data_IF_500314329267
#
_entry.id   IF_500314329267
#
_cell.length_a   1.000
_cell.length_b   1.000
_cell.length_c   1.000
_cell.angle_alpha   90.00
_cell.angle_beta   90.00
_cell.angle_gamma   90.00
#
_symmetry.space_group_name_H-M   'P 1'
#
loop_
_entity.id
_entity.type
_entity.pdbx_description
1 polymer ?
#
# COMPACT_ATOMS: atom_id res chain seq x y z
N UNK A 1 24.55 25.39 21.11
CA UNK A 1 24.02 23.92 21.64
C UNK A 1 23.08 23.57 22.07
N UNK A 2 22.62 22.66 21.31
CA UNK A 2 21.70 21.52 21.13
C UNK A 2 19.97 22.35 21.61
N UNK A 3 19.47 22.47 20.60
CA UNK A 3 17.89 22.65 20.40
C UNK A 3 17.39 21.36 20.03
N UNK A 4 16.73 20.92 21.67
CA UNK A 4 16.47 19.24 21.11
C UNK A 4 14.73 19.13 21.05
N UNK A 5 14.47 19.91 19.54
CA UNK A 5 13.14 19.11 18.48
C UNK A 5 12.62 17.97 19.14
N UNK A 6 12.27 17.57 19.96
CA UNK A 6 11.72 16.50 20.45
C UNK A 6 10.77 15.83 19.34
N UNK A 7 11.25 15.20 18.75
CA UNK A 7 9.84 14.50 17.33
C UNK A 7 8.84 13.82 18.18
N UNK A 8 7.51 14.50 17.43
CA UNK A 8 6.54 14.24 18.53
C UNK A 8 5.63 12.46 18.36
N UNK A 9 6.64 11.88 17.03
CA UNK A 9 6.44 10.88 17.00
C UNK A 9 7.32 9.73 17.44
N UNK A 10 7.06 8.94 18.61
CA UNK A 10 8.11 7.74 19.08
C UNK A 10 8.11 7.06 18.23
N UNK A 11 8.47 6.91 16.72
CA UNK A 11 8.26 5.69 15.98
C UNK A 11 7.29 5.05 15.59
N UNK A 12 5.56 5.16 16.00
CA UNK A 12 4.98 4.91 15.95
C UNK A 12 3.99 4.66 14.22
N UNK A 13 4.37 4.34 13.63
CA UNK A 13 3.38 3.77 12.34
C UNK A 13 1.98 3.75 12.46
N UNK A 14 1.33 4.62 12.02
CA UNK A 14 -0.63 4.60 12.13
C UNK A 14 -0.76 3.75 11.05
N UNK A 15 -0.50 3.82 9.77
CA UNK A 15 -0.82 3.04 9.25
C UNK A 15 -0.03 2.82 7.76
N UNK A 16 -0.24 1.07 6.91
CA UNK A 16 0.72 1.00 6.30
C UNK A 16 -0.30 0.91 4.76
N UNK A 17 0.67 1.74 3.52
CA UNK A 17 0.17 1.23 2.61
C UNK A 17 0.98 0.74 1.74
N UNK A 18 -0.19 -0.06 1.23
CA UNK A 18 0.89 -1.53 0.37
C UNK A 18 0.17 -1.32 -1.17
N UNK A 19 1.09 -1.00 -1.60
CA UNK A 19 1.31 -0.58 -3.26
C UNK A 19 1.36 -1.92 -4.21
N UNK A 20 0.80 -2.24 -4.77
CA UNK A 20 0.43 -3.63 -5.65
C UNK A 20 0.74 -3.54 -6.64
N UNK A 21 1.74 -4.66 -7.39
CA UNK A 21 2.19 -4.60 -9.43
C UNK A 21 0.91 -5.17 -9.92
N UNK A 22 1.44 -5.07 -11.18
CA UNK A 22 0.65 -6.34 -12.35
C UNK A 22 -0.33 -5.52 -12.78
N UNK A 23 -0.67 -4.08 -12.46
CA UNK A 23 -2.52 -3.46 -12.71
C UNK A 23 -2.02 -2.59 -14.10
N UNK A 24 -2.14 -2.58 -15.49
CA UNK A 24 -1.92 -2.94 -16.82
C UNK A 24 -3.06 -1.49 -17.45
N UNK A 25 -3.07 -0.22 -17.39
CA UNK A 25 -4.10 0.40 -18.06
C UNK A 25 -4.67 0.36 -19.13
N UNK A 26 -3.34 -0.44 -20.10
CA UNK A 26 -3.55 -0.84 -21.67
C UNK A 26 -4.76 -1.88 -21.82
N UNK A 27 -4.63 -2.87 -20.87
CA UNK A 27 -5.28 -4.26 -21.12
C UNK A 27 -6.32 -4.55 -19.87
N UNK A 28 -6.49 -4.14 -18.62
CA UNK A 28 -7.12 -4.13 -17.11
C UNK A 28 -8.28 -3.36 -17.47
N UNK A 29 -9.98 -4.12 -16.99
CA UNK A 29 -10.78 -3.32 -17.12
C UNK A 29 -10.38 -2.77 -15.71
N UNK A 30 -11.11 -1.08 -16.34
CA UNK A 30 -11.24 0.23 -15.40
C UNK A 30 -11.80 1.57 -16.04
N UNK A 31 -12.20 1.84 -15.16
CA UNK A 31 -12.88 3.17 -15.32
C UNK A 31 -11.74 4.47 -15.88
N UNK A 32 -11.60 5.03 -17.20
CA UNK A 32 -10.55 5.90 -17.37
C UNK A 32 -10.14 7.16 -16.74
N UNK A 33 -11.79 7.49 -15.97
CA UNK A 33 -11.84 8.91 -14.89
C UNK A 33 -11.02 8.37 -14.27
N UNK A 34 -11.40 6.86 -13.55
CA UNK A 34 -10.67 6.48 -12.11
C UNK A 34 -9.02 6.54 -12.40
N UNK A 35 -8.80 6.37 -13.42
CA UNK A 35 -7.17 6.26 -13.54
C UNK A 35 -6.55 7.53 -13.82
N UNK A 36 -7.09 8.46 -14.66
CA UNK A 36 -6.66 9.75 -14.42
C UNK A 36 -6.79 10.80 -13.15
N UNK A 37 -7.78 10.15 -12.56
CA UNK A 37 -7.89 10.91 -11.00
C UNK A 37 -6.61 10.30 -10.11
N UNK A 38 -6.10 9.20 -10.46
CA UNK A 38 -5.17 8.84 -9.42
C UNK A 38 -3.74 9.16 -9.76
N UNK A 39 -3.55 9.38 -11.19
CA UNK A 39 -2.70 9.80 -11.75
C UNK A 39 -2.23 11.31 -11.18
N UNK A 40 -3.56 11.85 -10.97
CA UNK A 40 -3.34 13.57 -10.47
C UNK A 40 -3.07 14.06 -9.07
N UNK A 41 -3.46 12.64 -8.22
CA UNK A 41 -2.95 12.45 -6.92
C UNK A 41 -1.95 11.55 -6.71
N UNK A 42 -0.71 11.64 -7.83
CA UNK A 42 0.51 11.37 -7.58
C UNK A 42 1.18 9.92 -7.66
N UNK A 43 -0.43 9.09 -8.26
CA UNK A 43 -0.10 7.51 -8.45
C UNK A 43 0.29 7.35 -9.90
N UNK A 44 1.76 7.42 -10.01
CA UNK A 44 2.44 6.19 -10.93
C UNK A 44 1.94 5.16 -11.32
N UNK A 45 0.85 4.64 -12.04
CA UNK A 45 0.75 3.59 -12.74
C UNK A 45 1.50 2.39 -12.95
N UNK A 46 2.45 3.40 -14.15
CA UNK A 46 3.55 2.49 -14.81
C UNK A 46 4.91 2.37 -13.87
N UNK A 47 5.23 3.19 -12.74
CA UNK A 47 6.12 2.77 -11.90
C UNK A 47 5.42 1.78 -10.84
N UNK A 48 3.89 1.73 -10.52
CA UNK A 48 3.74 0.47 -9.88
C UNK A 48 3.41 -0.59 -10.84
N UNK A 49 3.54 -1.00 -11.67
CA UNK A 49 3.56 -2.21 -12.54
C UNK A 49 4.94 -3.12 -12.13
N UNK A 50 5.93 -2.58 -12.38
CA UNK A 50 7.32 -2.62 -12.03
C UNK A 50 8.12 -2.93 -10.85
N UNK A 51 7.95 -1.82 -9.85
CA UNK A 51 8.24 -1.83 -8.54
C UNK A 51 7.19 -2.47 -7.24
N UNK A 52 6.46 -2.70 -7.49
CA UNK A 52 5.37 -2.70 -5.90
C UNK A 52 5.34 -4.36 -6.02
N UNK A 53 4.55 -4.66 -4.97
CA UNK A 53 4.75 -6.10 -4.60
C UNK A 53 3.40 -6.46 -5.08
N UNK A 54 4.08 -8.20 -5.21
CA UNK A 54 2.69 -8.67 -5.74
C UNK A 54 1.85 -9.19 -5.05
N UNK A 55 0.15 -9.24 -5.47
CA UNK A 55 -0.51 -10.18 -4.53
C UNK A 55 -0.37 -11.00 -3.52
N UNK A 56 0.15 -11.92 -5.02
CA UNK A 56 0.37 -13.09 -3.85
C UNK A 56 1.45 -13.00 -2.90
N UNK A 57 2.65 -12.39 -2.85
CA UNK A 57 3.27 -11.85 -1.55
C UNK A 57 2.60 -11.49 -0.97
N UNK A 58 1.45 -10.55 -0.95
CA UNK A 58 1.07 -9.75 0.47
C UNK A 58 -0.06 -10.62 0.74
N UNK A 59 -0.54 -11.43 -0.16
CA UNK A 59 -1.92 -12.46 0.47
C UNK A 59 -0.70 -13.14 1.43
N UNK A 60 0.05 -14.18 1.16
CA UNK A 60 1.04 -15.17 2.06
C UNK A 60 1.36 -14.30 3.46
N UNK A 61 1.95 -13.27 2.89
CA UNK A 61 2.42 -12.48 4.38
C UNK A 61 1.15 -12.03 5.48
N UNK A 62 -0.33 -11.68 4.18
CA UNK A 62 -1.38 -11.50 5.42
C UNK A 62 -1.47 -12.59 5.91
N UNK A 63 -1.71 -13.87 5.63
CA UNK A 63 -2.09 -14.80 5.99
C UNK A 63 -0.99 -15.46 7.39
N UNK A 64 0.04 -15.13 7.12
CA UNK A 64 1.23 -14.87 8.01
C UNK A 64 1.04 -14.98 9.49
N UNK A 65 0.74 -13.29 8.97
CA UNK A 65 0.90 -12.59 10.20
C UNK A 65 0.09 -12.87 11.33
N UNK A 66 -0.73 -13.24 11.09
CA UNK A 66 -1.87 -13.56 12.38
C UNK A 66 -2.87 -12.76 12.18
N UNK A 67 -2.97 -10.95 11.59
CA UNK A 67 -3.93 -10.58 11.29
C UNK A 67 -5.37 -11.16 10.99
N UNK A 68 -5.49 -11.70 9.66
CA UNK A 68 -6.38 -12.35 8.95
C UNK A 68 -7.15 -13.72 10.12
N UNK A 69 -6.08 -14.28 11.09
CA UNK A 69 -7.05 -14.77 12.48
C UNK A 69 -7.03 -14.29 13.46
N UNK A 70 -8.01 -13.57 13.90
CA UNK A 70 -8.52 -13.11 14.86
C UNK A 70 -9.43 -14.33 15.24
N UNK A 71 -9.43 -15.34 16.76
CA UNK A 71 -10.56 -15.98 17.06
C UNK A 71 -11.61 -15.44 17.36
N UNK A 72 -12.33 -15.84 16.90
CA UNK A 72 -13.76 -15.22 17.89
C UNK A 72 -13.45 -15.43 19.16
N UNK A 73 -13.71 -14.09 19.74
CA UNK A 73 -14.01 -14.67 21.12
C UNK A 73 -15.54 -15.35 21.32
N UNK A 74 -15.19 -16.38 21.63
CA UNK A 74 -16.56 -17.27 22.11
C UNK A 74 -16.78 -16.87 23.72
#
# INVERSE_FOLDING_TARGET
MGNNHSDPNNGRCLAFEFNLRGFNHATDPHALGSVRYLEEHGMSLDEHRVRRIPMERLTDALHRSGLLHRRDVS
#
